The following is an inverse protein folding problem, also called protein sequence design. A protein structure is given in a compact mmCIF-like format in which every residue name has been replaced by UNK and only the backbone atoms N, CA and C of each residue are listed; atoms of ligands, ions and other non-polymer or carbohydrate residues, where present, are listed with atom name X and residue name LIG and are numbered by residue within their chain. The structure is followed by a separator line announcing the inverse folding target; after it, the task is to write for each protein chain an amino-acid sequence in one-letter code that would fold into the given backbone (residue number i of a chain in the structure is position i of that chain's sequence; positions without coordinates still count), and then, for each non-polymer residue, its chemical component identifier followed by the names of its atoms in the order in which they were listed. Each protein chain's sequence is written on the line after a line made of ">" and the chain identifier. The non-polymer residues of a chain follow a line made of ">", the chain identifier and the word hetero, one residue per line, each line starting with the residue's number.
data_IF_040185495832
#
_entry.id   IF_040185495832
#
_cell.length_a   1.000
_cell.length_b   1.000
_cell.length_c   1.000
_cell.angle_alpha   90.00
_cell.angle_beta   90.00
_cell.angle_gamma   90.00
#
_symmetry.space_group_name_H-M   'P 1'
#
loop_
_entity.id
_entity.type
_entity.pdbx_description
1 polymer ?
#
# COMPACT_ATOMS: atom_id res chain seq x y z
N UNK A 1 49.12 -7.68 29.31
CA UNK A 1 47.89 -6.51 28.72
C UNK A 1 46.65 -6.77 27.72
N UNK A 2 45.66 -6.29 28.69
CA UNK A 2 44.54 -7.08 28.31
C UNK A 2 43.67 -6.10 26.95
N UNK A 3 42.95 -6.39 25.99
CA UNK A 3 42.20 -5.67 25.09
C UNK A 3 40.67 -6.28 25.02
N UNK A 4 40.00 -5.86 25.89
CA UNK A 4 37.96 -6.36 25.93
C UNK A 4 37.95 -5.52 24.83
N UNK A 5 38.01 -6.60 23.25
CA UNK A 5 37.55 -5.88 22.53
C UNK A 5 35.70 -5.93 22.48
N UNK A 6 35.49 -4.61 22.53
CA UNK A 6 33.87 -4.50 22.85
C UNK A 6 32.96 -4.51 21.77
N UNK A 7 33.02 -6.02 21.12
CA UNK A 7 32.15 -6.34 20.03
C UNK A 7 31.25 -6.84 20.28
N UNK A 8 30.20 -6.73 21.11
CA UNK A 8 28.96 -7.69 21.44
C UNK A 8 27.99 -6.78 21.26
N UNK A 9 27.84 -5.40 21.75
CA UNK A 9 26.53 -4.57 21.39
C UNK A 9 26.11 -3.99 19.54
N UNK A 10 26.79 -3.79 19.05
CA UNK A 10 27.26 -2.82 17.94
C UNK A 10 27.10 -3.86 16.75
N UNK A 11 28.20 -4.93 16.65
CA UNK A 11 27.66 -6.59 15.85
C UNK A 11 26.67 -7.07 16.23
N UNK A 12 25.58 -6.84 17.30
CA UNK A 12 23.88 -7.75 17.38
C UNK A 12 22.98 -6.48 16.66
N UNK A 13 23.24 -5.22 16.80
CA UNK A 13 22.34 -4.32 16.63
C UNK A 13 22.56 -4.02 14.96
N UNK A 14 24.07 -4.54 14.31
CA UNK A 14 24.04 -4.10 12.80
C UNK A 14 23.07 -5.46 12.32
N UNK A 15 23.27 -7.27 12.77
CA UNK A 15 22.74 -8.19 12.25
C UNK A 15 20.75 -7.29 12.46
N UNK A 16 20.29 -7.19 13.24
CA UNK A 16 19.13 -7.27 13.50
C UNK A 16 18.94 -6.43 12.41
N UNK A 17 19.37 -4.88 12.31
CA UNK A 17 19.02 -3.94 11.21
C UNK A 17 18.98 -4.56 9.79
N UNK A 18 20.09 -5.32 9.59
CA UNK A 18 20.25 -6.03 8.21
C UNK A 18 19.05 -7.05 8.08
N UNK A 19 19.14 -8.02 8.78
CA UNK A 19 17.44 -8.88 9.13
C UNK A 19 16.42 -7.91 8.79
N UNK A 20 16.01 -6.60 9.12
CA UNK A 20 14.90 -6.02 9.02
C UNK A 20 14.90 -5.33 7.78
N UNK A 21 16.09 -4.88 7.14
CA UNK A 21 16.45 -4.57 5.92
C UNK A 21 15.72 -5.43 4.75
N UNK A 22 16.04 -6.57 5.29
CA UNK A 22 16.01 -7.54 4.17
C UNK A 22 14.38 -8.08 4.11
N UNK A 23 13.50 -8.20 5.51
CA UNK A 23 12.40 -8.37 5.79
C UNK A 23 11.71 -7.14 5.10
N UNK A 24 12.10 -5.70 4.73
CA UNK A 24 11.48 -4.80 4.54
C UNK A 24 11.19 -5.17 2.55
N UNK A 25 12.38 -5.31 2.44
CA UNK A 25 12.57 -5.66 1.00
C UNK A 25 11.70 -6.59 0.59
N UNK A 26 11.26 -7.88 1.17
CA UNK A 26 10.85 -9.05 0.70
C UNK A 26 9.25 -8.75 1.09
N UNK A 27 8.83 -7.94 1.64
CA UNK A 27 7.29 -7.41 2.13
C UNK A 27 7.02 -6.77 1.33
N UNK A 28 7.06 -5.83 0.71
CA UNK A 28 6.93 -5.17 -0.69
C UNK A 28 6.15 -5.71 -1.50
N UNK A 29 6.90 -6.67 -1.70
CA UNK A 29 6.19 -7.81 -3.31
C UNK A 29 4.71 -8.08 -2.93
N UNK A 30 5.39 -8.84 -1.29
CA UNK A 30 3.89 -9.70 -0.87
C UNK A 30 2.67 -8.87 -0.60
N UNK A 31 3.35 -7.66 0.51
CA UNK A 31 2.10 -6.89 0.26
C UNK A 31 1.20 -6.03 -0.98
N UNK A 32 2.30 -6.05 -1.93
CA UNK A 32 2.00 -5.66 -3.29
C UNK A 32 0.59 -6.49 -3.79
N UNK A 33 1.29 -7.69 -3.77
CA UNK A 33 -0.17 -8.67 -4.29
C UNK A 33 -1.11 -8.53 -3.22
N UNK A 34 -1.28 -8.39 -2.58
CA UNK A 34 -2.45 -8.46 -1.71
C UNK A 34 -3.33 -6.91 -1.51
N UNK A 35 -2.64 -6.44 -1.09
CA UNK A 35 -3.36 -4.74 -1.89
C UNK A 35 -3.51 -4.70 -3.06
N UNK A 36 -3.12 -5.37 -4.22
CA UNK A 36 -3.85 -5.63 -5.64
C UNK A 36 -4.89 -6.27 -5.30
N UNK A 37 -5.29 -7.12 -4.19
CA UNK A 37 -5.58 -8.27 -4.71
C UNK A 37 -7.74 -7.86 -4.03
N UNK A 38 -7.44 -6.43 -3.41
CA UNK A 38 -7.91 -5.61 -2.67
C UNK A 38 -9.08 -4.40 -3.52
N UNK A 39 -8.04 -4.10 -4.50
CA UNK A 39 -8.09 -3.24 -5.36
C UNK A 39 -8.81 -3.33 -6.55
N UNK A 40 -9.92 -2.80 -7.24
CA UNK A 40 -10.65 -3.09 -8.66
C UNK A 40 -9.51 -2.60 -9.50
N UNK A 41 -9.43 -3.36 -10.92
CA UNK A 41 -8.40 -3.77 -11.71
C UNK A 41 -8.60 -2.49 -12.95
N UNK A 42 -9.15 -1.81 -12.65
CA UNK A 42 -9.30 -0.25 -13.80
C UNK A 42 -7.97 0.46 -12.38
N UNK A 43 -8.08 0.48 -11.37
CA UNK A 43 -7.20 1.54 -10.31
C UNK A 43 -5.60 0.32 -9.91
N UNK A 44 -5.50 -0.54 -10.91
CA UNK A 44 -4.30 -1.06 -10.38
C UNK A 44 -3.37 -0.67 -11.71
N UNK A 45 -4.19 -0.21 -13.14
CA UNK A 45 -3.36 0.28 -14.50
C UNK A 45 -2.68 1.85 -14.45
N UNK A 46 -4.00 2.33 -13.44
CA UNK A 46 -3.30 3.66 -13.60
C UNK A 46 -2.21 4.14 -12.57
N UNK A 47 -2.43 3.40 -10.90
CA UNK A 47 -1.17 4.03 -10.25
C UNK A 47 -0.86 2.63 -9.55
N UNK A 48 0.26 3.19 -8.76
CA UNK A 48 1.11 2.07 -7.75
C UNK A 48 0.29 1.42 -6.63
N UNK A 49 0.22 0.24 -6.19
CA UNK A 49 -0.45 -0.56 -5.01
C UNK A 49 -0.21 0.42 -4.03
N UNK A 50 0.98 1.03 -3.83
CA UNK A 50 1.61 1.72 -2.62
C UNK A 50 0.46 3.39 -2.44
N UNK A 51 0.05 3.61 -3.98
CA UNK A 51 -0.96 4.81 -3.57
C UNK A 51 -2.25 4.45 -2.66
N UNK A 52 -2.62 3.16 -2.21
CA UNK A 52 -3.91 2.51 -1.01
C UNK A 52 -3.39 3.34 -0.55
N UNK A 53 -2.48 3.67 0.42
CA UNK A 53 -2.30 4.24 1.76
C UNK A 53 -2.45 5.85 1.61
N UNK A 54 -2.74 6.26 0.39
CA UNK A 54 -3.29 8.02 -0.19
C UNK A 54 -4.46 8.15 0.15
N UNK A 55 -5.27 8.79 0.33
CA UNK A 55 -6.64 8.86 0.44
C UNK A 55 -7.33 8.37 -0.71
N UNK A 56 -8.42 7.12 -0.86
CA UNK A 56 -8.92 6.87 -1.51
C UNK A 56 -10.26 8.12 -1.85
N UNK A 57 -10.75 8.88 -2.73
CA UNK A 57 -11.52 9.66 -3.65
C UNK A 57 -12.45 8.42 -3.71
N UNK A 58 -13.15 7.98 -3.21
CA UNK A 58 -14.15 7.18 -3.41
C UNK A 58 -15.44 8.15 -4.60
N UNK A 59 -15.36 7.48 -5.86
CA UNK A 59 -16.38 8.36 -6.47
C UNK A 59 -17.51 7.43 -6.26
N UNK A 60 -17.95 8.43 -5.45
CA UNK A 60 -19.59 8.13 -5.05
C UNK A 60 -20.75 8.54 -6.46
N UNK A 61 -20.81 7.30 -6.91
CA UNK A 61 -21.88 6.80 -8.31
C UNK A 61 -23.17 7.39 -7.61
N UNK A 62 -23.26 9.34 -7.88
CA UNK A 62 -24.04 9.67 -7.35
C UNK A 62 -25.59 9.10 -7.57
N UNK A 63 -26.19 8.81 -6.69
CA UNK A 63 -27.79 8.05 -6.96
C UNK A 63 -28.73 9.31 -7.98
N UNK A 64 -28.95 8.73 -9.21
CA UNK A 64 -29.86 9.29 -10.06
C UNK A 64 -31.25 9.99 -9.08
N UNK A 65 -30.80 11.14 -9.59
CA UNK A 65 -32.62 11.94 -8.63
C UNK A 65 -33.48 10.72 -9.12
N UNK A 66 -34.69 11.21 -8.07
CA UNK A 66 -36.01 10.47 -8.30
C UNK A 66 -36.68 10.03 -9.85
N UNK A 67 -37.13 9.29 -9.95
CA UNK A 67 -37.88 9.07 -11.64
C UNK A 67 -38.78 10.62 -11.87
N UNK A 68 -39.25 11.46 -10.92
CA UNK A 68 -39.93 12.53 -11.08
C UNK A 68 -38.81 13.43 -11.22
N UNK A 69 -37.84 13.46 -11.41
CA UNK A 69 -36.89 14.13 -11.87
C UNK A 69 -36.41 14.66 -13.31
N UNK A 70 -36.43 12.77 -13.71
CA UNK A 70 -35.83 12.59 -15.33
C UNK A 70 -37.20 13.35 -16.39
N UNK A 71 -36.42 14.17 -17.18
CA UNK A 71 -37.33 14.63 -18.19
C UNK A 71 -37.12 14.08 -19.56
N UNK A 72 -37.95 13.12 -20.26
CA UNK A 72 -37.79 12.95 -21.48
C UNK A 72 -37.49 13.85 -22.40
N UNK A 73 -36.64 13.68 -23.41
CA UNK A 73 -35.75 14.80 -24.13
C UNK A 73 -36.23 13.60 -25.45
N UNK A 74 -36.86 14.13 -26.30
CA UNK A 74 -37.60 13.45 -27.84
C UNK A 74 -38.00 12.15 -27.19
N UNK A 75 -39.56 11.92 -27.52
CA UNK A 75 -40.14 10.94 -28.43
C UNK A 75 -40.62 10.82 -29.74
#
# INVERSE_FOLDING_TARGET
>A
MAASTGKSFVSRFGVHIAVLVFVVIWTIPTLGILVSSLRDKDQIIASGWWNSFASSSQTEAGRLPAASAQTQKDG
#
